data_IF_485210105240
#
_entry.id   IF_485210105240
#
_cell.length_a   1.000
_cell.length_b   1.000
_cell.length_c   1.000
_cell.angle_alpha   90.00
_cell.angle_beta   90.00
_cell.angle_gamma   90.00
#
_symmetry.space_group_name_H-M   'P 1'
#
loop_
_entity.id
_entity.type
_entity.pdbx_description
1 polymer ?
#
# COMPACT_ATOMS: atom_id res chain seq x y z
N UNK A 1 -2.16 -20.14 -19.53
CA UNK A 1 -0.77 -19.99 -18.66
C UNK A 1 -0.96 -18.30 -18.18
N UNK A 2 -0.41 -18.11 -16.98
CA UNK A 2 -0.94 -16.73 -16.65
C UNK A 2 0.58 -16.28 -16.92
N UNK A 3 0.47 -15.54 -17.68
CA UNK A 3 1.45 -14.27 -18.13
C UNK A 3 2.39 -13.10 -17.27
N UNK A 4 2.74 -13.01 -16.50
CA UNK A 4 3.76 -12.14 -15.61
C UNK A 4 3.62 -10.52 -15.99
N UNK A 5 2.39 -10.04 -15.56
CA UNK A 5 1.38 -8.53 -15.66
C UNK A 5 2.40 -7.55 -15.72
N UNK A 6 3.56 -7.44 -16.38
CA UNK A 6 4.18 -6.77 -16.75
C UNK A 6 3.92 -5.14 -16.92
N UNK A 7 2.63 -4.82 -17.69
CA UNK A 7 2.17 -3.37 -18.11
C UNK A 7 1.33 -3.26 -16.64
N UNK A 8 0.70 -3.97 -15.81
CA UNK A 8 0.13 -3.44 -14.57
C UNK A 8 1.30 -3.15 -13.27
N UNK A 9 2.75 -4.08 -13.39
CA UNK A 9 3.29 -3.61 -12.95
C UNK A 9 4.06 -2.36 -12.99
N UNK A 10 4.48 -2.42 -14.22
CA UNK A 10 5.45 -0.74 -14.90
C UNK A 10 4.49 0.32 -14.35
N UNK A 11 3.02 0.45 -14.60
CA UNK A 11 2.37 1.32 -14.23
C UNK A 11 2.37 1.52 -12.86
N UNK A 12 2.98 0.73 -11.61
CA UNK A 12 2.84 0.95 -9.97
C UNK A 12 4.50 1.34 -10.46
N UNK A 13 5.52 0.63 -10.90
CA UNK A 13 6.66 0.92 -10.49
C UNK A 13 7.40 2.89 -11.00
N UNK A 14 6.72 3.08 -12.17
CA UNK A 14 6.61 4.69 -12.78
C UNK A 14 6.37 5.61 -12.02
N UNK A 15 5.37 5.08 -11.14
CA UNK A 15 4.94 6.16 -9.83
C UNK A 15 5.35 6.39 -8.30
N UNK A 16 6.81 5.27 -8.65
CA UNK A 16 7.35 5.40 -7.41
C UNK A 16 8.69 6.31 -6.97
N UNK A 17 8.78 6.98 -7.19
CA UNK A 17 9.88 8.41 -6.65
C UNK A 17 10.82 7.34 -5.53
N UNK A 18 10.78 6.53 -5.26
CA UNK A 18 12.48 6.03 -4.54
C UNK A 18 12.50 4.95 -5.25
N UNK A 19 12.16 4.49 -6.21
CA UNK A 19 12.70 3.18 -7.51
C UNK A 19 13.15 3.95 -8.27
N UNK A 20 12.17 4.74 -9.13
CA UNK A 20 12.72 6.15 -9.69
C UNK A 20 14.61 6.72 -9.44
N UNK A 21 14.64 6.76 -8.38
CA UNK A 21 16.23 7.47 -7.74
C UNK A 21 16.94 6.15 -7.65
N UNK A 22 16.58 4.90 -7.14
CA UNK A 22 17.28 3.87 -7.17
C UNK A 22 16.98 2.78 -8.40
N UNK A 23 16.60 3.36 -8.99
CA UNK A 23 16.47 2.50 -10.75
C UNK A 23 17.58 1.31 -10.86
N UNK A 24 18.96 2.50 -10.76
CA UNK A 24 19.59 1.48 -11.50
C UNK A 24 20.14 -0.17 -10.18
N UNK A 25 20.07 0.12 -8.87
CA UNK A 25 19.93 -0.38 -7.89
C UNK A 25 18.83 -1.71 -8.08
N UNK A 26 17.32 -1.13 -8.36
CA UNK A 26 16.69 -2.03 -8.54
C UNK A 26 17.07 -2.87 -9.59
N UNK A 27 17.60 -2.84 -11.00
CA UNK A 27 17.77 -3.32 -12.50
C UNK A 27 19.15 -4.39 -11.75
N UNK A 28 19.95 -3.83 -10.41
CA UNK A 28 20.50 -4.98 -9.71
C UNK A 28 20.08 -6.27 -9.08
N UNK A 29 19.04 -5.78 -8.86
CA UNK A 29 18.62 -6.47 -7.74
C UNK A 29 17.27 -7.76 -8.40
N UNK A 30 17.05 -7.47 -9.33
CA UNK A 30 16.55 -8.18 -10.58
C UNK A 30 17.33 -9.44 -11.14
N UNK A 31 18.57 -9.12 -10.71
CA UNK A 31 19.76 -9.79 -11.14
C UNK A 31 20.06 -9.84 -12.72
N UNK A 32 19.97 -8.67 -13.21
CA UNK A 32 20.33 -8.50 -14.70
C UNK A 32 21.55 -7.73 -14.68
N UNK A 33 22.27 -8.68 -15.83
CA UNK A 33 23.71 -8.74 -15.98
C UNK A 33 23.79 -7.32 -16.68
N UNK A 34 25.44 -7.25 -16.33
CA UNK A 34 26.16 -5.34 -16.49
C UNK A 34 26.02 -4.71 -17.52
N UNK A 35 26.32 -5.60 -18.78
CA UNK A 35 26.34 -5.25 -19.89
C UNK A 35 25.16 -4.88 -20.43
N UNK A 36 23.97 -5.54 -20.15
CA UNK A 36 22.59 -5.65 -20.56
C UNK A 36 21.62 -4.28 -19.33
N UNK A 37 21.93 -3.97 -18.37
CA UNK A 37 21.91 -2.92 -17.57
C UNK A 37 22.07 -1.89 -17.92
N UNK A 38 23.65 -1.50 -18.73
CA UNK A 38 24.31 -0.29 -19.18
C UNK A 38 23.76 -0.20 -20.22
N UNK A 39 23.14 -1.12 -20.91
CA UNK A 39 22.43 -0.77 -22.25
C UNK A 39 20.89 -0.12 -22.65
N UNK A 40 20.28 -1.20 -21.37
CA UNK A 40 19.16 -0.17 -21.00
C UNK A 40 19.08 1.36 -20.33
N UNK A 41 20.20 1.37 -19.73
CA UNK A 41 20.08 2.85 -18.81
C UNK A 41 20.42 3.79 -20.06
N UNK A 42 21.77 3.27 -20.92
CA UNK A 42 21.70 4.28 -21.68
C UNK A 42 20.81 5.02 -22.95
N UNK A 43 19.61 3.90 -23.30
CA UNK A 43 18.61 4.20 -23.93
C UNK A 43 17.78 4.96 -23.19
N UNK A 44 17.99 5.22 -21.89
CA UNK A 44 17.09 5.75 -21.10
C UNK A 44 17.80 7.12 -20.82
N UNK A 45 18.53 6.95 -20.38
CA UNK A 45 19.16 7.96 -20.13
C UNK A 45 19.81 9.72 -21.58
N UNK A 46 20.11 8.36 -22.43
CA UNK A 46 19.91 9.18 -23.90
C UNK A 46 18.55 9.88 -24.34
N UNK A 47 17.37 9.88 -23.58
CA UNK A 47 16.39 10.12 -23.93
C UNK A 47 15.35 9.36 -25.35
N UNK A 48 16.10 8.43 -25.62
CA UNK A 48 15.43 7.21 -26.65
C UNK A 48 14.51 6.43 -26.13
N UNK A 49 14.33 6.21 -25.01
CA UNK A 49 13.17 5.46 -24.61
C UNK A 49 12.44 6.28 -23.00
N UNK A 50 11.09 6.19 -23.06
CA UNK A 50 10.26 6.45 -21.43
C UNK A 50 10.82 5.86 -20.29
N UNK A 51 10.76 6.27 -19.27
CA UNK A 51 10.82 5.62 -18.18
C UNK A 51 9.48 3.57 -17.86
N UNK A 52 8.55 3.97 -18.89
CA UNK A 52 8.13 3.10 -19.21
C UNK A 52 8.40 1.71 -19.75
N UNK A 53 8.82 2.23 -20.94
CA UNK A 53 10.25 1.54 -21.93
C UNK A 53 11.17 1.00 -20.84
N UNK A 54 11.45 1.83 -20.01
CA UNK A 54 12.79 1.25 -19.20
C UNK A 54 12.35 0.25 -18.31
N UNK A 55 11.10 0.21 -17.34
CA UNK A 55 11.11 -0.62 -16.81
C UNK A 55 9.78 -1.70 -17.07
N UNK A 56 9.73 -1.60 -18.59
CA UNK A 56 8.94 -2.64 -18.93
C UNK A 56 10.43 -3.70 -20.00
N UNK A 57 11.01 -3.33 -20.50
CA UNK A 57 12.48 -3.69 -20.88
C UNK A 57 12.99 -4.87 -19.37
N UNK A 58 13.65 -3.77 -18.47
CA UNK A 58 13.78 -4.57 -17.01
C UNK A 58 13.19 -5.67 -16.74
N UNK A 59 11.77 -5.72 -16.25
CA UNK A 59 10.91 -7.04 -16.14
C UNK A 59 10.88 -7.62 -16.96
N UNK A 60 10.96 -7.59 -18.58
CA UNK A 60 10.57 -8.18 -19.62
C UNK A 60 11.89 -9.10 -19.25
N UNK A 61 13.31 -8.95 -19.11
CA UNK A 61 14.58 -9.44 -19.06
C UNK A 61 14.41 -9.77 -17.60
N UNK A 62 14.23 -9.71 -16.87
CA UNK A 62 13.51 -10.52 -15.55
C UNK A 62 12.98 -11.53 -15.90
N UNK A 63 11.58 -11.47 -16.45
CA UNK A 63 10.66 -12.26 -16.50
C UNK A 63 11.04 -13.54 -17.41
N UNK A 64 11.32 -13.41 -18.40
CA UNK A 64 12.13 -13.59 -19.56
C UNK A 64 12.84 -14.67 -19.23
N UNK A 65 14.10 -14.79 -17.92
CA UNK A 65 15.25 -15.47 -17.90
C UNK A 65 14.85 -16.87 -16.43
N UNK A 66 13.32 -16.12 -15.76
CA UNK A 66 12.54 -16.75 -15.00
C UNK A 66 11.43 -17.25 -15.53
N UNK A 67 10.90 -17.41 -16.70
CA UNK A 67 10.03 -18.10 -17.26
C UNK A 67 8.53 -17.88 -16.42
N UNK A 68 8.11 -18.89 -16.16
CA UNK A 68 6.78 -19.48 -15.14
C UNK A 68 6.88 -19.16 -13.62
N UNK A 69 8.48 -19.03 -13.67
CA UNK A 69 8.73 -18.53 -11.98
C UNK A 69 8.64 -17.33 -11.84
N UNK A 70 8.49 -16.41 -12.48
CA UNK A 70 7.92 -14.88 -12.61
C UNK A 70 7.13 -14.70 -11.84
N UNK A 71 6.73 -14.46 -10.77
CA UNK A 71 5.10 -14.04 -9.84
C UNK A 71 5.59 -12.67 -9.75
N UNK A 72 4.45 -12.23 -9.23
CA UNK A 72 4.32 -10.72 -8.25
C UNK A 72 5.04 -10.90 -6.93
N UNK A 73 5.06 -12.01 -6.33
CA UNK A 73 5.39 -12.09 -4.96
C UNK A 73 6.86 -12.20 -4.95
N UNK A 74 7.44 -12.93 -6.13
CA UNK A 74 9.12 -12.75 -6.01
C UNK A 74 9.28 -11.10 -6.61
N UNK A 75 8.38 -10.78 -7.15
CA UNK A 75 8.82 -9.14 -7.43
C UNK A 75 9.15 -8.80 -6.46
N UNK A 76 7.59 -8.76 -5.38
CA UNK A 76 7.51 -8.00 -4.35
C UNK A 76 8.99 -8.08 -3.32
N UNK A 77 9.61 -9.43 -3.06
CA UNK A 77 10.63 -9.83 -2.20
C UNK A 77 11.73 -8.70 -2.69
N UNK A 78 11.68 -9.25 -3.84
CA UNK A 78 12.98 -7.86 -4.13
C UNK A 78 13.12 -6.51 -4.30
N UNK A 79 11.65 -5.69 -4.17
CA UNK A 79 11.25 -4.60 -3.94
C UNK A 79 11.41 -4.45 -2.45
N UNK A 80 11.29 -5.12 -1.18
CA UNK A 80 11.25 -5.10 0.10
C UNK A 80 13.18 -5.54 0.06
N UNK A 81 13.72 -6.01 -0.41
CA UNK A 81 14.69 -6.28 -0.01
C UNK A 81 16.30 -5.23 -0.63
N UNK A 82 15.34 -4.37 -1.69
CA UNK A 82 16.04 -3.00 -2.41
C UNK A 82 14.94 -2.11 -1.16
N UNK A 83 14.66 -1.88 -0.53
CA UNK A 83 13.81 -1.22 0.68
C UNK A 83 12.65 -0.04 0.05
N UNK A 84 12.38 -0.49 -1.35
CA UNK A 84 11.69 -0.36 -2.27
C UNK A 84 9.63 -0.62 -1.39
N UNK A 85 9.84 0.16 -0.65
CA UNK A 85 8.39 -0.58 0.22
C UNK A 85 7.01 -0.21 -0.47
N UNK A 86 7.21 1.27 -0.61
CA UNK A 86 5.88 1.79 -1.47
C UNK A 86 5.55 0.82 -2.57
N UNK A 87 6.52 0.60 -3.37
CA UNK A 87 6.21 -0.13 -4.58
C UNK A 87 5.41 -1.68 -4.29
N UNK A 88 6.32 -2.19 -3.22
CA UNK A 88 6.30 -3.40 -2.82
C UNK A 88 4.65 -3.63 -2.28
N UNK A 89 4.45 -2.57 -1.43
CA UNK A 89 2.64 -2.79 -0.76
C UNK A 89 1.82 -2.29 -2.00
N UNK A 90 2.14 -1.88 -3.08
CA UNK A 90 1.23 -1.53 -4.14
C UNK A 90 0.65 -2.74 -4.96
N UNK A 91 2.21 -3.71 -5.42
CA UNK A 91 2.07 -4.90 -5.79
C UNK A 91 1.08 -5.96 -5.10
N UNK A 92 1.02 -6.16 -4.15
CA UNK A 92 0.06 -6.87 -3.52
C UNK A 92 -1.29 -7.35 -4.14
N UNK A 93 -1.74 -6.27 -4.57
CA UNK A 93 -3.03 -6.19 -5.30
C UNK A 93 -2.70 -6.84 -6.70
N UNK A 94 -1.82 -7.00 -7.31
CA UNK A 94 -2.16 -7.78 -8.47
C UNK A 94 -1.39 -9.62 -8.14
N UNK A 95 -1.35 -9.57 -6.97
CA UNK A 95 -1.19 -11.34 -6.25
C UNK A 95 -3.02 -12.19 -6.14
N UNK A 96 -3.78 -11.48 -6.30
CA UNK A 96 -4.91 -12.29 -5.71
C UNK A 96 -5.70 -13.10 -6.54
N UNK A 97 -5.50 -14.24 -6.51
CA UNK A 97 -6.26 -15.48 -7.34
C UNK A 97 -8.14 -14.82 -7.09
N UNK A 98 -8.15 -14.90 -8.56
CA UNK A 98 -10.07 -14.12 -8.58
C UNK A 98 -10.97 -15.54 -7.76
N UNK A 99 -11.73 -15.54 -6.58
CA UNK A 99 -12.24 -15.92 -6.48
C UNK A 99 -13.75 -16.53 -6.88
N UNK A 100 -13.91 -15.36 -8.36
CA UNK A 100 -15.09 -15.84 -8.95
C UNK A 100 -15.27 -17.20 -10.05
N UNK A 101 -14.96 -17.76 -9.67
CA UNK A 101 -14.75 -19.02 -10.63
C UNK A 101 -15.15 -20.27 -9.76
N UNK A 102 -16.03 -20.73 -9.30
CA UNK A 102 -16.22 -21.59 -8.82
C UNK A 102 -18.56 -21.15 -8.35
N UNK A 103 -18.97 -21.30 -9.47
CA UNK A 103 -20.39 -21.30 -9.32
C UNK A 103 -20.62 -22.59 -9.65
N UNK A 104 -21.18 -23.61 -9.10
CA UNK A 104 -21.97 -24.35 -9.33
C UNK A 104 -22.94 -24.90 -8.09
N UNK A 105 -24.52 -24.89 -8.43
CA UNK A 105 -25.59 -25.58 -8.24
C UNK A 105 -26.40 -25.20 -6.99
N UNK A 106 -26.75 -24.05 -7.12
CA UNK A 106 -28.55 -24.46 -6.08
C UNK A 106 -29.48 -26.08 -6.04
N UNK A 107 -29.80 -26.02 -5.06
CA UNK A 107 -31.12 -25.71 -5.00
C UNK A 107 -31.89 -25.40 -3.82
N UNK A 108 -32.60 -24.36 -3.52
CA UNK A 108 -33.85 -24.06 -3.01
C UNK A 108 -34.88 -25.40 -2.32
N UNK A 109 -34.94 -24.81 -0.85
CA UNK A 109 -36.62 -24.59 -0.48
C UNK A 109 -36.87 -24.01 1.07
N UNK A 110 -37.50 -23.16 1.28
CA UNK A 110 -38.46 -22.52 2.12
C UNK A 110 -38.36 -23.46 3.36
N UNK A 111 -38.80 -22.78 5.04
CA UNK A 111 -39.37 -22.84 5.59
C UNK A 111 -39.43 -22.00 6.82
N UNK A 112 -40.82 -21.69 7.04
CA UNK A 112 -41.43 -20.58 8.17
C UNK A 112 -40.96 -21.37 9.68
N UNK A 113 -40.44 -20.69 10.41
CA UNK A 113 -41.09 -20.41 11.58
C UNK A 113 -40.43 -19.71 12.33
N UNK A 114 -41.31 -18.89 13.48
CA UNK A 114 -41.35 -17.85 14.35
C UNK A 114 -40.22 -18.14 15.62
N UNK A 115 -39.01 -17.44 15.79
CA UNK A 115 -38.07 -17.15 16.68
C UNK A 115 -37.31 -16.09 17.21
N UNK A 116 -38.37 -15.71 18.14
CA UNK A 116 -38.15 -14.58 18.68
C UNK A 116 -36.13 -14.27 19.12
N UNK A 117 -35.46 -14.32 17.90
CA UNK A 117 -34.24 -13.72 17.96
C UNK A 117 -33.59 -12.24 18.96
N UNK A 118 -33.13 -12.87 20.03
CA UNK A 118 -32.18 -11.55 20.71
C UNK A 118 -31.38 -11.15 19.80
N UNK A 119 -31.46 -10.02 19.79
CA UNK A 119 -31.01 -9.06 18.49
C UNK A 119 -28.97 -9.45 19.53
N UNK A 120 -28.36 -9.84 18.95
CA UNK A 120 -26.64 -10.06 19.40
C UNK A 120 -26.24 -8.36 18.89
N UNK A 121 -26.26 -7.50 19.70
CA UNK A 121 -25.97 -6.27 20.26
C UNK A 121 -24.15 -6.58 19.28
N UNK A 122 -23.68 -6.06 18.14
CA UNK A 122 -22.49 -6.19 17.80
C UNK A 122 -21.49 -5.54 18.80
N UNK A 123 -20.83 -6.60 19.39
CA UNK A 123 -19.67 -6.43 19.83
C UNK A 123 -18.97 -5.27 19.70
N UNK A 124 -18.88 -4.25 20.52
CA UNK A 124 -17.85 -3.13 20.32
C UNK A 124 -16.43 -3.50 20.01
N UNK A 125 -16.17 -3.68 18.70
CA UNK A 125 -14.61 -3.81 18.61
C UNK A 125 -13.92 -3.01 19.00
N UNK A 126 -12.60 -3.25 20.17
CA UNK A 126 -11.98 -2.19 20.53
C UNK A 126 -10.96 -1.80 19.76
N UNK A 127 -10.73 -0.70 19.04
CA UNK A 127 -10.18 -0.11 18.42
C UNK A 127 -8.71 -0.07 18.70
N UNK A 128 -8.31 -0.63 20.13
CA UNK A 128 -6.83 -0.46 20.72
C UNK A 128 -5.86 -1.45 20.15
N UNK A 129 -6.68 -2.42 19.79
CA UNK A 129 -5.86 -3.73 19.63
C UNK A 129 -5.01 -3.73 18.16
N UNK A 130 -6.24 -2.92 17.28
CA UNK A 130 -5.24 -2.62 15.82
C UNK A 130 -4.26 -1.58 16.02
N UNK A 131 -2.83 -1.96 15.77
CA UNK A 131 -1.41 -1.28 15.83
C UNK A 131 -1.24 -1.17 14.45
N UNK A 132 -0.74 0.47 14.09
CA UNK A 132 -0.15 0.40 13.03
C UNK A 132 1.64 0.44 12.50
N UNK A 133 1.85 -0.26 13.80
CA UNK A 133 3.18 -0.95 13.35
C UNK A 133 3.10 -2.02 12.25
N UNK A 134 1.68 -2.98 12.52
CA UNK A 134 1.12 -3.94 11.70
C UNK A 134 0.83 -3.28 10.66
N UNK A 135 1.51 -3.76 9.12
CA UNK A 135 1.32 -3.36 7.78
C UNK A 135 0.11 -3.77 7.29
N UNK A 136 -0.79 -4.66 7.56
CA UNK A 136 -2.01 -5.07 7.09
C UNK A 136 -3.11 -3.79 7.75
N UNK A 137 -2.80 -3.43 9.03
CA UNK A 137 -3.79 -2.75 9.64
C UNK A 137 -3.07 -1.35 8.94
N UNK A 138 -1.95 -1.18 9.37
CA UNK A 138 -1.38 0.62 8.43
C UNK A 138 -2.29 0.55 7.07
N UNK A 139 -1.97 -0.43 6.43
CA UNK A 139 -2.50 -0.19 4.91
C UNK A 139 -3.65 -0.12 4.83
N UNK A 140 -4.60 -0.56 5.71
CA UNK A 140 -6.36 0.02 5.49
C UNK A 140 -6.40 1.22 6.00
N UNK A 141 -5.98 1.17 6.95
CA UNK A 141 -6.07 2.72 7.17
C UNK A 141 -5.58 3.88 6.53
N UNK A 142 -4.81 3.74 5.51
CA UNK A 142 -3.63 4.59 4.54
C UNK A 142 -4.75 4.72 3.48
N UNK A 143 -5.26 3.26 3.16
CA UNK A 143 -6.32 3.74 1.95
C UNK A 143 -7.84 3.78 2.07
N UNK A 144 -8.28 3.76 3.53
CA UNK A 144 -9.31 4.55 3.98
C UNK A 144 -8.70 6.40 3.82
N UNK A 145 -8.09 6.55 4.24
CA UNK A 145 -7.48 8.30 4.49
C UNK A 145 -6.94 9.06 2.69
N UNK A 146 -6.66 7.88 1.83
CA UNK A 146 -5.94 9.10 0.69
C UNK A 146 -7.02 9.23 -0.12
N UNK A 147 -7.98 9.20 0.05
CA UNK A 147 -8.96 10.27 -0.46
C UNK A 147 -9.33 11.16 0.39
N UNK A 148 -9.20 11.72 1.56
CA UNK A 148 -9.92 12.88 2.80
C UNK A 148 -9.19 13.89 2.25
N UNK A 149 -9.87 15.11 1.45
CA UNK A 149 -8.96 16.19 1.14
C UNK A 149 -9.23 16.66 1.94
N UNK A 150 -9.88 16.97 2.93
CA UNK A 150 -9.19 17.66 4.37
C UNK A 150 -7.78 17.32 4.98
N UNK A 151 -8.07 16.48 5.03
CA UNK A 151 -6.50 15.59 5.88
C UNK A 151 -5.51 16.15 4.72
N UNK A 152 -5.78 15.53 3.65
CA UNK A 152 -4.30 15.46 2.56
C UNK A 152 -4.40 17.09 2.75
N UNK A 153 -4.79 18.09 2.36
CA UNK A 153 -4.63 19.74 2.59
C UNK A 153 -4.17 20.07 4.00
N UNK A 154 -4.13 19.37 4.78
CA UNK A 154 -3.56 19.97 6.26
C UNK A 154 -2.63 18.99 6.77
N UNK A 155 -2.15 18.17 6.12
CA UNK A 155 -1.11 16.99 6.21
C UNK A 155 -0.08 17.22 6.73
N UNK A 156 0.57 18.61 7.38
CA UNK A 156 1.44 18.84 8.34
C UNK A 156 1.02 19.37 9.32
N UNK A 157 -0.43 19.85 9.56
CA UNK A 157 -0.96 20.22 11.09
C UNK A 157 -1.33 18.65 11.33
N UNK A 158 -1.64 17.67 10.48
CA UNK A 158 -2.33 16.66 11.05
C UNK A 158 -0.86 15.84 11.92
N UNK A 159 0.31 16.39 11.16
CA UNK A 159 1.78 15.83 11.47
C UNK A 159 1.86 16.03 12.62
N UNK A 160 1.63 17.28 12.93
CA UNK A 160 1.92 18.34 13.92
C UNK A 160 1.06 17.84 15.44
N UNK A 161 -0.67 17.55 15.30
CA UNK A 161 -0.90 16.47 15.93
C UNK A 161 -0.70 14.91 16.35
N UNK A 162 -0.13 14.39 15.77
CA UNK A 162 0.70 13.43 15.75
C UNK A 162 2.13 13.31 16.83
N UNK A 163 2.36 14.77 16.80
CA UNK A 163 3.37 15.05 17.67
C UNK A 163 4.88 14.75 16.88
N UNK A 164 4.70 14.60 15.80
CA UNK A 164 6.03 14.54 14.55
C UNK A 164 6.89 15.19 14.09
N UNK A 165 7.73 15.03 14.54
CA UNK A 165 9.39 16.13 14.38
C UNK A 165 9.15 16.73 12.99
N UNK A 166 9.67 17.91 12.79
CA UNK A 166 8.93 18.88 11.52
C UNK A 166 10.51 17.96 10.60
N UNK A 167 11.73 17.46 11.51
CA UNK A 167 13.07 16.97 10.69
C UNK A 167 12.97 15.66 10.45
N UNK A 168 11.84 14.44 10.56
CA UNK A 168 11.45 13.53 9.39
C UNK A 168 11.26 13.94 8.84
N UNK A 169 10.08 15.03 8.40
CA UNK A 169 9.13 15.67 7.62
C UNK A 169 9.86 15.98 6.23
N UNK A 170 10.93 15.99 6.29
CA UNK A 170 11.70 16.78 5.48
C UNK A 170 11.79 16.50 3.96
N UNK A 171 11.96 15.47 3.57
CA UNK A 171 12.29 14.38 2.72
C UNK A 171 10.78 14.08 2.03
N UNK A 172 10.10 14.24 3.37
CA UNK A 172 8.73 13.46 2.54
C UNK A 172 7.86 14.63 1.79
N UNK A 173 7.72 16.12 2.89
CA UNK A 173 7.21 17.53 2.17
C UNK A 173 8.17 17.64 0.94
N UNK A 174 8.83 17.80 0.82
CA UNK A 174 9.67 17.75 -0.86
C UNK A 174 9.49 16.88 -1.54
N UNK A 175 9.06 15.83 -1.38
CA UNK A 175 8.84 15.08 -2.77
C UNK A 175 7.11 15.00 -2.55
N UNK A 176 6.64 15.40 -1.90
CA UNK A 176 5.33 15.12 -1.87
C UNK A 176 4.87 16.79 -3.03
N UNK A 177 5.34 17.84 -2.20
CA UNK A 177 5.50 19.01 -2.71
C UNK A 177 5.78 19.26 -3.96
N UNK A 178 6.60 18.60 -4.76
CA UNK A 178 7.14 18.30 -5.81
C UNK A 178 6.39 17.55 -6.73
N UNK A 179 5.03 16.76 -6.41
CA UNK A 179 4.21 15.28 -7.08
C UNK A 179 5.29 14.27 -6.92
N UNK A 180 6.54 14.16 -6.82
CA UNK A 180 6.79 13.11 -6.66
C UNK A 180 6.46 11.97 -6.00
N UNK A 181 5.38 11.99 -4.80
CA UNK A 181 5.07 11.34 -3.43
C UNK A 181 3.29 11.22 -3.91
N UNK A 182 2.92 10.10 -4.14
CA UNK A 182 1.09 10.12 -4.03
C UNK A 182 0.30 10.30 -2.72
N UNK A 183 -0.23 10.56 -2.28
CA UNK A 183 -0.82 10.36 -1.41
C UNK A 183 -1.09 9.37 -0.20
N UNK A 184 -0.98 8.16 -1.07
CA UNK A 184 -0.92 6.88 -0.45
C UNK A 184 0.47 6.53 0.41
N UNK A 185 1.46 6.86 -0.47
CA UNK A 185 2.95 7.13 -0.22
C UNK A 185 3.42 7.94 0.95
N UNK A 186 2.50 9.04 0.98
CA UNK A 186 2.62 10.65 2.04
C UNK A 186 2.16 9.72 3.23
N UNK A 187 0.75 9.33 3.21
CA UNK A 187 -0.23 8.77 5.03
C UNK A 187 0.69 7.59 5.34
N UNK A 188 1.38 6.52 4.22
CA UNK A 188 1.76 5.08 4.57
C UNK A 188 2.96 5.50 5.51
N UNK A 189 3.76 6.63 4.91
CA UNK A 189 5.01 6.66 5.67
C UNK A 189 4.46 7.27 6.74
N UNK A 190 3.85 8.83 7.14
CA UNK A 190 3.07 9.51 8.19
C UNK A 190 3.36 8.44 9.53
N UNK A 191 2.13 7.28 8.87
CA UNK A 191 1.51 6.16 10.11
C UNK A 191 2.44 5.06 10.11
N UNK A 192 3.09 4.81 9.53
CA UNK A 192 4.50 3.87 9.44
C UNK A 192 5.63 4.36 10.92
N UNK A 193 6.20 5.99 10.47
CA UNK A 193 6.49 6.62 11.61
C UNK A 193 6.01 6.68 12.68
N UNK A 194 4.62 7.05 12.79
CA UNK A 194 4.27 7.38 13.73
C UNK A 194 4.06 6.05 14.71
N UNK A 195 3.20 5.37 14.07
CA UNK A 195 2.95 3.61 14.53
C UNK A 195 4.50 2.86 15.26
N UNK A 196 5.66 3.21 14.73
CA UNK A 196 6.74 2.54 15.20
C UNK A 196 7.37 3.32 16.71
N UNK A 197 6.60 4.60 16.82
CA UNK A 197 7.68 5.54 18.14
C UNK A 197 6.89 5.50 18.96
N UNK A 198 5.94 5.24 18.83
CA UNK A 198 4.16 5.54 19.80
C UNK A 198 4.18 4.13 20.36
N UNK A 199 4.77 3.19 19.65
CA UNK A 199 4.52 1.53 19.82
C UNK A 199 3.55 0.63 19.91
N UNK A 200 2.71 0.76 21.44
CA UNK A 200 1.50 0.40 21.79
C UNK A 200 0.65 1.31 21.78
N UNK A 201 1.20 2.61 22.01
CA UNK A 201 0.13 3.77 21.53
C UNK A 201 -0.62 4.04 20.00
N UNK A 202 0.65 3.98 19.47
CA UNK A 202 0.43 3.65 17.80
C UNK A 202 -0.86 2.66 17.15
N UNK A 203 -1.72 3.33 17.43
CA UNK A 203 -2.79 2.34 17.32
C UNK A 203 -3.96 3.05 16.61
N UNK A 204 -5.30 2.33 16.46
CA UNK A 204 -6.34 2.96 15.45
C UNK A 204 -7.00 3.75 16.67
N UNK A 205 -7.11 3.19 17.75
CA UNK A 205 -8.01 3.95 18.87
C UNK A 205 -7.72 5.68 19.23
N UNK A 206 -6.46 5.35 18.91
CA UNK A 206 -5.56 6.77 19.51
C UNK A 206 -5.45 7.88 18.25
N UNK A 207 -5.18 6.68 16.70
CA UNK A 207 -5.56 7.67 15.62
C UNK A 207 -6.81 8.57 15.47
N UNK A 208 -7.79 7.90 15.86
CA UNK A 208 -9.08 8.66 16.26
C UNK A 208 -9.22 9.27 17.13
N UNK A 209 -8.78 9.54 17.86
CA UNK A 209 -8.66 10.40 18.55
C UNK A 209 -7.64 11.84 18.22
N UNK A 210 -7.22 11.64 17.81
CA UNK A 210 -6.71 12.63 16.90
C UNK A 210 -6.71 13.24 15.98
N UNK A 211 -7.55 12.08 15.11
CA UNK A 211 -8.32 12.90 13.91
C UNK A 211 -9.53 13.55 14.53
N UNK A 212 -10.19 13.39 15.73
CA UNK A 212 -11.16 13.90 16.25
C UNK A 212 -10.72 15.51 17.01
N UNK A 213 -9.48 15.13 17.67
CA UNK A 213 -8.68 16.30 17.97
C UNK A 213 -8.86 17.49 16.97
N UNK A 214 -7.69 17.04 15.60
CA UNK A 214 -7.74 17.89 14.57
C UNK A 214 -9.07 18.38 13.66
N UNK A 215 -10.47 18.06 13.87
CA UNK A 215 -11.14 18.35 13.18
C UNK A 215 -11.16 17.46 12.03
N UNK A 216 -10.99 16.26 11.76
CA UNK A 216 -10.95 15.48 10.82
C UNK A 216 -12.23 14.19 10.89
N UNK A 217 -13.16 14.91 11.13
CA UNK A 217 -14.18 14.28 11.68
C UNK A 217 -14.62 13.12 10.34
N UNK A 218 -14.65 13.53 9.09
CA UNK A 218 -15.15 12.64 8.27
C UNK A 218 -13.96 11.62 8.01
N UNK A 219 -12.76 11.72 7.92
CA UNK A 219 -11.78 10.96 8.07
C UNK A 219 -12.43 9.80 9.41
N UNK A 220 -12.27 10.31 10.63
CA UNK A 220 -12.58 9.67 11.59
C UNK A 220 -13.61 8.63 11.28
N UNK A 221 -14.77 9.75 10.99
CA UNK A 221 -16.25 8.41 10.63
C UNK A 221 -15.48 7.47 9.74
N UNK A 222 -14.70 7.02 8.81
CA UNK A 222 -14.47 6.45 8.23
C UNK A 222 -13.56 5.26 8.47
N UNK A 223 -12.51 5.65 9.22
CA UNK A 223 -11.88 4.70 10.07
C UNK A 223 -12.83 3.94 10.99
N UNK A 224 -13.66 4.80 11.62
CA UNK A 224 -14.75 3.59 12.58
C UNK A 224 -15.29 2.85 11.79
N UNK A 225 -16.15 2.92 10.45
CA UNK A 225 -17.04 2.10 9.65
C UNK A 225 -15.76 1.42 9.71
N UNK A 226 -14.98 1.53 8.69
CA UNK A 226 -14.13 0.24 8.20
C UNK A 226 -13.77 -0.51 9.48
N UNK A 227 -13.20 -0.55 10.56
CA UNK A 227 -12.64 -0.94 11.45
C UNK A 227 -13.89 -1.61 12.85
N UNK A 228 -15.05 -0.96 12.47
CA UNK A 228 -15.92 -1.64 13.16
C UNK A 228 -16.50 -2.94 12.73
N UNK A 229 -16.20 -3.49 11.62
CA UNK A 229 -16.55 -4.40 10.44
C UNK A 229 -14.88 -5.30 10.16
N UNK A 230 -14.17 -5.01 10.78
CA UNK A 230 -12.65 -5.70 10.61
C UNK A 230 -12.56 -7.33 11.15
N UNK A 231 -12.72 -8.36 9.96
CA UNK A 231 -12.87 -9.71 10.41
C UNK A 231 -11.24 -9.69 11.57
N UNK A 232 -11.38 -10.22 12.84
CA UNK A 232 -10.22 -10.27 13.63
C UNK A 232 -9.40 -11.65 13.29
N UNK A 233 -9.37 -12.41 12.26
CA UNK A 233 -8.74 -13.44 11.73
C UNK A 233 -7.30 -12.44 10.74
N UNK A 234 -7.60 -11.34 11.26
CA UNK A 234 -6.47 -10.67 9.89
C UNK A 234 -5.80 -10.12 10.65
N UNK A 235 -5.75 -10.17 11.82
CA UNK A 235 -4.94 -9.52 12.57
C UNK A 235 -3.42 -10.35 13.19
#
# INVERSE_FOLDING_TARGET
MSQFPIAAVVKILIHDPTLSRGSNEFAKLLGIDAVARDKIRSNHTLGTNTSTNYYTELLENWAGRLGKDATVGKLRGILEQGEFQSAADLLEHLDVPDPSKNSVDQPTQADMSDATTSTPTPASTDMSVFLLSNQAVRRDVTKTLQNQVPLLTAWERFCDDLDIPKGELITCKQQYSNGCMTNYALLNHILSLWGSREGSEGNVANLIKVLRSGEFLDSENKIKCKFASWPISQQ
#
